data_IF_754785568005
#
_entry.id   IF_754785568005
#
_cell.length_a   1.000
_cell.length_b   1.000
_cell.length_c   1.000
_cell.angle_alpha   90.00
_cell.angle_beta   90.00
_cell.angle_gamma   90.00
#
_symmetry.space_group_name_H-M   'P 1'
#
loop_
_entity.id
_entity.type
_entity.pdbx_description
1 polymer ?
#
# COMPACT_ATOMS: atom_id res chain seq x y z
N UNK A 1 18.27 -36.85 -22.99
CA UNK A 1 17.18 -36.60 -23.12
C UNK A 1 17.05 -35.15 -22.03
N UNK A 2 17.59 -35.05 -20.87
CA UNK A 2 17.44 -33.84 -20.39
C UNK A 2 17.92 -32.36 -20.52
N UNK A 3 18.98 -32.75 -21.07
CA UNK A 3 20.05 -31.46 -21.67
C UNK A 3 19.46 -31.24 -22.92
N UNK A 4 18.54 -31.70 -23.53
CA UNK A 4 17.93 -30.64 -24.73
C UNK A 4 16.84 -29.55 -24.21
N UNK A 5 16.02 -30.11 -23.10
CA UNK A 5 15.05 -29.36 -22.84
C UNK A 5 15.37 -28.63 -22.21
N UNK A 6 16.83 -28.37 -21.38
CA UNK A 6 17.70 -27.12 -21.07
C UNK A 6 17.82 -26.42 -21.46
N UNK A 7 18.50 -26.68 -22.51
CA UNK A 7 18.90 -25.72 -23.60
C UNK A 7 17.73 -25.07 -24.17
N UNK A 8 16.51 -25.88 -24.71
CA UNK A 8 15.44 -24.78 -25.31
C UNK A 8 15.02 -23.98 -24.41
N UNK A 9 15.00 -24.41 -23.04
CA UNK A 9 14.20 -23.68 -21.95
C UNK A 9 14.65 -21.89 -22.33
N UNK A 10 16.28 -22.36 -22.08
CA UNK A 10 17.20 -21.14 -21.85
C UNK A 10 17.06 -20.16 -23.42
N UNK A 11 16.82 -20.52 -24.09
CA UNK A 11 16.93 -19.72 -25.43
C UNK A 11 15.38 -19.05 -25.26
N UNK A 12 14.47 -19.24 -24.34
CA UNK A 12 13.35 -18.69 -24.38
C UNK A 12 13.59 -17.29 -23.39
N UNK A 13 14.63 -17.26 -22.95
CA UNK A 13 15.19 -15.97 -21.54
C UNK A 13 15.69 -15.44 -22.31
N UNK A 14 16.21 -14.78 -23.43
CA UNK A 14 16.76 -13.52 -23.99
C UNK A 14 16.25 -13.38 -25.20
N UNK A 15 15.97 -12.40 -25.90
CA UNK A 15 16.06 -12.46 -27.28
C UNK A 15 17.35 -11.00 -27.93
N UNK A 16 18.09 -11.66 -28.96
CA UNK A 16 19.86 -11.38 -29.25
C UNK A 16 18.86 -10.15 -30.49
N UNK A 17 17.95 -10.37 -31.26
CA UNK A 17 17.71 -8.87 -32.25
C UNK A 17 17.29 -7.91 -31.20
N UNK A 18 16.41 -8.02 -29.92
CA UNK A 18 16.19 -6.82 -29.35
C UNK A 18 17.09 -6.38 -28.47
N UNK A 19 18.73 -7.15 -27.94
CA UNK A 19 19.82 -6.86 -27.61
C UNK A 19 20.65 -5.54 -28.91
N UNK A 20 20.73 -6.04 -29.83
CA UNK A 20 20.83 -5.77 -31.46
C UNK A 20 20.70 -4.88 -31.45
N UNK A 21 19.19 -4.28 -31.17
CA UNK A 21 18.50 -2.77 -32.07
C UNK A 21 18.62 -2.44 -30.93
N UNK A 22 18.88 -2.64 -29.58
CA UNK A 22 19.09 -1.26 -28.48
C UNK A 22 20.57 -0.84 -28.95
N UNK A 23 21.40 -1.57 -28.92
CA UNK A 23 22.71 -1.12 -29.55
C UNK A 23 23.09 -0.48 -30.58
N UNK A 24 22.79 -1.14 -31.35
CA UNK A 24 22.79 -0.50 -32.97
C UNK A 24 21.83 0.85 -33.08
N UNK A 25 20.89 1.45 -31.89
CA UNK A 25 20.05 2.35 -32.64
C UNK A 25 21.20 3.04 -31.81
N UNK A 26 21.17 2.70 -30.41
CA UNK A 26 22.33 3.77 -29.37
C UNK A 26 23.34 4.32 -30.14
N UNK A 27 24.05 3.48 -31.04
CA UNK A 27 25.62 3.90 -32.00
C UNK A 27 25.02 4.56 -33.17
N UNK A 28 23.82 4.26 -34.02
CA UNK A 28 23.82 5.28 -35.37
C UNK A 28 23.10 6.25 -34.87
N UNK A 29 22.21 6.73 -34.42
CA UNK A 29 22.01 8.08 -33.74
C UNK A 29 21.51 8.61 -32.49
N UNK A 30 22.74 8.18 -31.72
CA UNK A 30 23.47 8.82 -30.65
C UNK A 30 22.94 9.10 -29.19
N UNK A 31 23.11 10.65 -28.97
CA UNK A 31 23.09 11.09 -27.33
C UNK A 31 21.58 10.52 -26.59
N UNK A 32 20.48 11.02 -27.35
CA UNK A 32 19.03 10.57 -26.39
C UNK A 32 18.89 8.90 -26.70
N UNK A 33 19.73 8.17 -27.27
CA UNK A 33 19.07 6.82 -26.76
C UNK A 33 20.27 6.37 -26.32
N UNK A 34 21.47 6.58 -26.50
CA UNK A 34 22.47 6.87 -25.29
C UNK A 34 21.92 6.87 -24.09
N UNK A 35 21.68 7.63 -23.73
CA UNK A 35 21.09 8.20 -22.25
C UNK A 35 19.85 7.54 -21.59
N UNK A 36 19.05 7.01 -22.91
CA UNK A 36 17.86 6.63 -22.57
C UNK A 36 18.17 4.86 -22.32
N UNK A 37 19.09 4.55 -23.15
CA UNK A 37 19.65 3.08 -22.60
C UNK A 37 20.24 3.11 -21.32
N UNK A 38 21.47 4.06 -20.85
CA UNK A 38 21.94 3.90 -19.91
C UNK A 38 21.49 4.41 -18.79
N UNK A 39 20.27 4.88 -18.85
CA UNK A 39 19.19 5.22 -17.57
C UNK A 39 18.83 3.51 -17.33
N UNK A 40 18.09 3.33 -18.33
CA UNK A 40 17.09 1.98 -18.08
C UNK A 40 17.55 0.88 -17.82
N UNK A 41 18.83 0.04 -18.98
CA UNK A 41 19.80 -0.84 -18.57
C UNK A 41 21.33 -0.76 -18.09
N UNK A 42 21.84 -2.11 -17.69
CA UNK A 42 23.08 -2.07 -17.26
C UNK A 42 23.54 -3.31 -17.76
N UNK A 43 24.81 -3.73 -17.83
CA UNK A 43 25.79 -4.81 -18.88
C UNK A 43 25.26 -5.97 -18.48
N UNK A 44 24.62 -6.34 -17.20
CA UNK A 44 24.16 -7.53 -16.48
C UNK A 44 22.86 -8.01 -17.28
N UNK A 45 22.19 -7.57 -18.17
CA UNK A 45 20.54 -7.40 -18.67
C UNK A 45 21.20 -7.97 -19.75
N UNK A 46 22.26 -7.90 -20.20
CA UNK A 46 22.49 -8.15 -21.52
C UNK A 46 22.53 -9.72 -21.69
N UNK A 47 22.36 -10.45 -22.47
CA UNK A 47 22.76 -11.95 -22.35
C UNK A 47 24.27 -12.39 -23.02
N UNK A 48 24.32 -12.21 -24.75
CA UNK A 48 25.33 -12.27 -25.11
C UNK A 48 26.76 -11.25 -24.67
N UNK A 49 27.62 -12.48 -24.39
CA UNK A 49 29.21 -11.34 -23.84
C UNK A 49 29.26 -10.55 -24.85
N UNK A 50 29.51 -10.45 -25.93
CA UNK A 50 29.58 -9.35 -26.62
C UNK A 50 28.22 -8.03 -26.55
N UNK A 51 27.78 -8.78 -26.57
CA UNK A 51 26.32 -7.44 -26.36
C UNK A 51 26.78 -6.37 -24.65
N UNK A 52 27.49 -7.19 -23.36
CA UNK A 52 27.67 -6.76 -22.59
C UNK A 52 28.77 -5.72 -23.05
N UNK A 53 30.01 -6.34 -23.85
CA UNK A 53 31.02 -5.48 -23.95
C UNK A 53 30.84 -4.21 -24.40
N UNK A 54 30.01 -4.23 -25.68
CA UNK A 54 29.84 -2.97 -26.36
C UNK A 54 28.92 -2.26 -25.37
N UNK A 55 28.02 -2.59 -24.65
CA UNK A 55 27.34 -1.81 -23.51
C UNK A 55 28.11 -1.01 -22.82
N UNK A 56 29.18 -1.86 -22.25
CA UNK A 56 30.10 -1.15 -21.17
C UNK A 56 30.73 -0.11 -22.60
N UNK A 57 31.37 -0.45 -23.18
CA UNK A 57 32.01 0.53 -24.46
C UNK A 57 31.34 2.17 -24.14
N UNK A 58 30.10 1.73 -24.83
CA UNK A 58 28.88 2.77 -24.61
C UNK A 58 28.79 3.93 -23.47
N UNK A 59 28.54 3.18 -22.05
CA UNK A 59 28.75 3.69 -21.06
C UNK A 59 30.27 4.11 -20.45
N UNK A 60 31.28 3.82 -20.79
CA UNK A 60 32.71 4.02 -20.77
C UNK A 60 32.56 5.78 -21.86
N UNK A 61 32.33 5.37 -22.75
CA UNK A 61 32.55 6.32 -23.81
C UNK A 61 31.98 7.90 -23.59
N UNK A 62 30.48 7.37 -22.88
CA UNK A 62 29.51 8.87 -22.91
C UNK A 62 30.13 9.58 -21.20
N UNK A 63 30.53 7.98 -20.54
CA UNK A 63 31.15 9.30 -18.85
C UNK A 63 32.23 9.65 -19.07
N UNK A 64 32.98 9.79 -20.53
CA UNK A 64 34.21 10.53 -20.64
C UNK A 64 34.10 11.16 -21.42
N UNK A 65 32.46 12.08 -21.83
CA UNK A 65 32.22 13.10 -22.61
C UNK A 65 32.46 13.07 -23.74
N UNK A 66 33.12 11.68 -24.53
CA UNK A 66 33.08 11.29 -25.99
C UNK A 66 31.91 11.27 -26.67
N UNK A 67 32.25 11.37 -27.92
CA UNK A 67 30.86 11.04 -28.54
C UNK A 67 30.43 9.44 -28.63
N UNK A 68 29.75 8.82 -28.61
CA UNK A 68 29.62 7.68 -28.62
C UNK A 68 28.59 7.60 -30.59
N UNK A 69 29.66 6.73 -31.25
CA UNK A 69 29.46 6.39 -32.71
C UNK A 69 30.09 5.52 -33.23
N UNK A 70 29.76 4.92 -34.42
CA UNK A 70 30.17 3.55 -35.16
C UNK A 70 31.96 3.40 -34.98
N UNK A 71 32.35 4.62 -35.42
CA UNK A 71 34.24 4.58 -34.82
C UNK A 71 34.79 4.69 -33.87
N UNK A 72 34.12 5.32 -32.77
CA UNK A 72 34.39 5.74 -31.62
C UNK A 72 34.68 3.95 -30.52
N UNK A 73 32.92 3.34 -30.58
CA UNK A 73 32.60 2.40 -30.24
C UNK A 73 33.75 0.92 -31.21
N UNK A 74 33.98 1.03 -32.15
CA UNK A 74 34.68 0.30 -33.31
C UNK A 74 35.69 -0.17 -32.49
N UNK A 75 36.53 1.41 -32.37
CA UNK A 75 38.37 1.24 -32.22
C UNK A 75 38.21 0.89 -30.56
N UNK A 76 37.39 0.76 -29.49
CA UNK A 76 37.39 0.75 -28.34
C UNK A 76 37.07 -1.28 -28.61
N UNK A 77 36.01 -1.50 -29.27
CA UNK A 77 35.54 -3.14 -29.30
C UNK A 77 36.48 -3.88 -30.12
N UNK A 78 37.53 -3.32 -30.71
CA UNK A 78 38.47 -3.90 -31.13
C UNK A 78 39.71 -4.54 -30.67
N UNK A 79 39.39 -3.80 -29.32
CA UNK A 79 40.54 -4.03 -28.33
C UNK A 79 40.16 -5.01 -27.39
N UNK A 80 38.58 -5.83 -27.10
CA UNK A 80 38.21 -6.23 -26.38
C UNK A 80 38.59 -7.96 -27.28
N UNK A 81 38.44 -9.31 -26.01
CA UNK A 81 38.55 -10.23 -26.79
C UNK A 81 37.32 -10.49 -27.67
N UNK A 82 36.14 -10.31 -27.42
CA UNK A 82 35.09 -10.19 -28.16
C UNK A 82 35.58 -9.67 -29.86
N UNK A 83 35.73 -8.98 -29.92
CA UNK A 83 36.17 -7.82 -30.77
C UNK A 83 37.23 -8.04 -31.61
N UNK A 84 38.48 -8.84 -30.96
CA UNK A 84 39.55 -9.64 -31.83
C UNK A 84 38.61 -10.59 -32.66
N UNK A 85 37.77 -11.65 -31.67
CA UNK A 85 37.65 -12.69 -32.11
C UNK A 85 36.52 -12.65 -33.41
N UNK A 86 35.52 -11.08 -33.00
CA UNK A 86 34.75 -10.93 -34.76
C UNK A 86 34.74 -9.33 -34.37
N UNK A 87 35.28 -8.96 -35.62
CA UNK A 87 35.44 -7.53 -36.26
C UNK A 87 34.78 -6.58 -36.33
N UNK A 88 34.17 -7.26 -37.22
CA UNK A 88 32.90 -6.86 -38.56
C UNK A 88 31.20 -6.92 -37.45
N UNK A 89 31.47 -6.88 -36.07
CA UNK A 89 30.20 -7.04 -35.66
C UNK A 89 29.23 -5.87 -35.20
N UNK A 90 30.26 -4.50 -35.08
CA UNK A 90 29.76 -3.66 -34.96
C UNK A 90 28.91 -3.10 -36.24
N UNK A 91 29.40 -3.21 -37.21
CA UNK A 91 28.71 -3.25 -38.38
C UNK A 91 27.35 -3.82 -38.57
N UNK A 92 27.41 -5.03 -38.09
CA UNK A 92 26.13 -6.11 -37.93
C UNK A 92 24.92 -5.59 -36.97
N UNK A 93 25.49 -4.71 -36.01
CA UNK A 93 24.88 -3.81 -35.21
C UNK A 93 23.73 -2.96 -35.92
N UNK A 94 24.73 -1.97 -36.88
CA UNK A 94 24.16 -0.84 -37.29
C UNK A 94 22.58 -1.31 -38.36
N UNK A 95 23.05 -2.58 -38.62
CA UNK A 95 21.82 -3.27 -39.71
C UNK A 95 20.42 -3.40 -38.60
N UNK A 96 20.99 -3.68 -37.63
CA UNK A 96 19.71 -3.91 -36.35
C UNK A 96 19.07 -3.18 -35.89
N UNK A 97 19.82 -1.40 -36.29
CA UNK A 97 19.10 -0.03 -35.29
C UNK A 97 17.90 0.22 -35.61
N UNK A 98 17.04 0.59 -35.37
CA UNK A 98 15.65 0.94 -35.35
C UNK A 98 14.87 1.79 -34.40
N UNK A 99 14.50 3.10 -34.39
CA UNK A 99 13.72 4.03 -33.74
C UNK A 99 12.64 3.65 -33.39
N UNK A 100 11.95 2.77 -34.06
CA UNK A 100 10.48 2.79 -34.03
C UNK A 100 10.59 1.38 -33.33
N UNK A 101 11.38 0.46 -33.04
CA UNK A 101 11.15 -0.68 -32.00
C UNK A 101 12.01 -0.77 -30.85
N UNK A 102 13.10 0.20 -30.82
CA UNK A 102 13.87 1.01 -29.43
C UNK A 102 13.47 1.03 -28.26
N UNK A 103 12.02 1.46 -28.08
CA UNK A 103 11.09 0.94 -26.62
C UNK A 103 10.88 0.02 -26.45
N UNK A 104 10.08 -0.80 -27.15
CA UNK A 104 9.87 -2.36 -27.44
C UNK A 104 10.71 -2.80 -27.22
N UNK A 105 11.88 -3.26 -27.43
CA UNK A 105 13.40 -3.79 -27.34
C UNK A 105 13.87 -3.50 -25.79
N UNK A 106 13.46 -2.22 -25.39
CA UNK A 106 13.93 -1.78 -23.99
C UNK A 106 13.17 -2.40 -22.64
N UNK A 107 11.80 -2.63 -23.29
CA UNK A 107 11.09 -3.53 -22.27
C UNK A 107 11.25 -4.98 -22.68
N UNK A 108 11.43 -5.49 -24.05
CA UNK A 108 11.53 -7.07 -24.12
C UNK A 108 12.98 -7.23 -23.03
N UNK A 109 14.20 -6.82 -23.46
CA UNK A 109 15.60 -7.01 -22.27
C UNK A 109 15.40 -6.94 -20.91
N UNK A 110 15.00 -6.02 -20.32
CA UNK A 110 14.12 -6.00 -19.02
C UNK A 110 13.46 -6.70 -18.67
N UNK A 111 12.40 -7.38 -19.40
CA UNK A 111 11.97 -8.74 -18.98
C UNK A 111 12.06 -10.11 -18.97
N UNK A 112 13.42 -9.94 -20.22
CA UNK A 112 13.80 -11.04 -20.15
C UNK A 112 15.11 -11.54 -19.19
N UNK A 113 15.72 -10.85 -18.71
CA UNK A 113 16.02 -10.09 -17.71
C UNK A 113 15.53 -11.08 -16.45
N UNK A 114 14.64 -9.37 -16.09
CA UNK A 114 13.19 -10.44 -14.95
C UNK A 114 13.41 -12.12 -14.79
N UNK A 115 13.04 -12.62 -16.25
CA UNK A 115 12.69 -13.74 -15.81
C UNK A 115 14.13 -14.58 -15.74
N UNK A 116 15.09 -14.23 -15.95
CA UNK A 116 16.68 -14.94 -15.93
C UNK A 116 16.79 -15.18 -14.49
N UNK A 117 16.78 -13.42 -13.78
CA UNK A 117 16.64 -13.59 -12.29
C UNK A 117 15.85 -14.15 -10.83
N UNK A 118 14.64 -14.23 -12.06
CA UNK A 118 13.23 -15.15 -11.09
C UNK A 118 14.21 -16.41 -11.13
N UNK A 119 14.21 -16.98 -12.49
CA UNK A 119 14.75 -18.40 -12.61
C UNK A 119 16.25 -18.94 -11.69
N UNK A 120 17.05 -18.53 -11.88
CA UNK A 120 17.93 -18.44 -10.92
C UNK A 120 17.40 -18.16 -9.49
N UNK A 121 17.00 -17.17 -8.90
CA UNK A 121 16.22 -17.17 -7.72
C UNK A 121 15.63 -18.82 -7.26
N UNK A 122 15.24 -19.36 -8.34
CA UNK A 122 14.15 -20.24 -8.23
C UNK A 122 15.11 -21.80 -7.94
N UNK A 123 16.04 -21.57 -8.69
CA UNK A 123 16.85 -22.81 -8.91
C UNK A 123 17.92 -22.68 -7.06
N UNK A 124 18.21 -21.45 -7.04
CA UNK A 124 18.98 -21.56 -5.29
C UNK A 124 18.32 -22.15 -4.69
N UNK A 125 16.98 -21.91 -4.26
CA UNK A 125 16.17 -21.94 -3.36
C UNK A 125 15.52 -23.61 -3.50
N UNK A 126 15.89 -24.24 -4.93
CA UNK A 126 15.34 -25.48 -5.20
C UNK A 126 16.58 -26.61 -4.93
N UNK A 127 17.66 -25.99 -4.40
CA UNK A 127 18.66 -27.34 -4.08
C UNK A 127 18.39 -28.00 -2.86
N UNK A 128 18.12 -29.09 -2.49
CA UNK A 128 18.21 -30.09 -1.24
C UNK A 128 18.88 -29.74 -0.06
N UNK A 129 20.16 -28.79 -0.31
CA UNK A 129 21.05 -28.27 0.50
C UNK A 129 20.13 -27.29 1.49
N UNK A 130 19.88 -26.34 0.93
CA UNK A 130 19.14 -25.29 1.03
C UNK A 130 17.89 -25.61 2.00
N UNK A 131 17.39 -26.25 1.10
CA UNK A 131 15.66 -26.78 1.63
C UNK A 131 16.21 -27.78 3.14
N UNK A 132 17.38 -28.29 3.40
CA UNK A 132 17.53 -29.29 4.39
C UNK A 132 18.10 -28.46 5.76
N UNK A 133 18.64 -27.01 5.43
CA UNK A 133 19.57 -26.55 6.59
C UNK A 133 18.61 -25.16 6.76
N UNK A 134 17.28 -24.57 6.34
CA UNK A 134 16.36 -23.59 6.75
C UNK A 134 15.01 -24.69 6.54
N UNK A 135 13.95 -23.65 7.92
CA UNK A 135 12.88 -23.79 7.50
C UNK A 135 12.04 -23.25 6.42
N UNK A 136 10.68 -23.72 6.21
CA UNK A 136 10.08 -23.60 4.98
C UNK A 136 9.76 -22.06 4.93
N UNK A 137 9.70 -21.75 5.98
CA UNK A 137 8.57 -20.18 5.83
C UNK A 137 9.72 -18.90 6.18
N UNK A 138 11.72 -19.60 6.45
CA UNK A 138 12.69 -19.05 6.20
C UNK A 138 13.03 -18.62 4.73
N UNK A 139 12.82 -20.15 4.02
CA UNK A 139 13.07 -20.06 2.24
C UNK A 139 11.76 -19.27 2.18
N UNK A 140 10.95 -19.45 2.25
CA UNK A 140 9.73 -18.68 0.93
C UNK A 140 10.18 -16.92 1.63
N UNK A 141 10.40 -16.83 2.89
CA UNK A 141 10.48 -14.86 3.33
C UNK A 141 11.75 -15.09 1.90
N UNK A 142 13.03 -15.19 1.91
CA UNK A 142 14.29 -15.07 1.54
C UNK A 142 13.38 -14.90 0.04
N UNK A 143 13.28 -15.92 -0.36
CA UNK A 143 12.76 -15.94 -1.79
C UNK A 143 11.55 -15.03 -2.19
N UNK A 144 10.68 -14.28 -1.40
CA UNK A 144 9.58 -12.79 -1.27
C UNK A 144 11.14 -12.15 -1.60
N UNK A 145 12.10 -11.82 -0.58
CA UNK A 145 12.59 -10.51 -0.57
C UNK A 145 13.44 -10.62 -1.38
N UNK A 146 13.95 -11.72 -2.35
CA UNK A 146 14.69 -11.58 -3.78
C UNK A 146 14.09 -11.21 -4.33
N UNK A 147 13.45 -11.71 -4.69
CA UNK A 147 12.29 -11.41 -5.87
C UNK A 147 11.22 -9.92 -5.85
N UNK A 148 11.29 -9.48 -4.85
CA UNK A 148 10.93 -8.09 -4.72
C UNK A 148 12.10 -6.98 -5.19
N UNK A 149 13.01 -7.22 -4.39
CA UNK A 149 14.46 -6.83 -5.55
C UNK A 149 14.38 -6.87 -6.95
N UNK A 150 13.20 -7.56 -7.43
CA UNK A 150 13.67 -7.16 -9.20
C UNK A 150 12.66 -6.36 -9.40
N UNK A 151 11.52 -6.21 -8.39
CA UNK A 151 10.50 -5.22 -9.21
C UNK A 151 11.13 -3.85 -9.08
N UNK A 152 12.11 -3.82 -7.74
CA UNK A 152 12.68 -2.45 -7.83
C UNK A 152 13.55 -1.93 -8.94
N UNK A 153 13.18 -0.98 -10.17
CA UNK A 153 14.24 -0.55 -10.97
C UNK A 153 14.43 0.78 -10.27
N UNK A 154 15.90 1.06 -9.34
CA UNK A 154 16.52 2.02 -9.26
C UNK A 154 16.21 3.74 -9.63
N UNK A 155 15.96 3.29 -11.04
CA UNK A 155 16.07 4.45 -12.16
C UNK A 155 15.10 4.54 -12.38
N UNK A 156 13.39 3.91 -12.52
CA UNK A 156 12.03 4.05 -12.82
C UNK A 156 11.36 5.10 -11.71
N UNK A 157 12.14 5.79 -10.41
CA UNK A 157 11.35 6.51 -9.39
C UNK A 157 11.76 8.00 -9.53
N UNK A 158 12.76 8.02 -10.78
CA UNK A 158 13.04 9.83 -10.45
C UNK A 158 12.21 10.41 -12.03
N UNK A 159 11.52 11.41 -11.41
CA UNK A 159 10.59 11.88 -12.57
C UNK A 159 10.90 13.15 -12.76
N UNK A 160 10.95 14.20 -13.64
CA UNK A 160 11.32 15.27 -13.77
C UNK A 160 9.91 16.26 -13.07
N UNK A 161 10.18 17.29 -12.89
CA UNK A 161 9.40 18.26 -12.35
C UNK A 161 8.06 18.37 -13.86
N UNK A 162 8.82 18.75 -14.71
CA UNK A 162 7.72 18.73 -15.58
C UNK A 162 6.62 17.32 -15.91
N UNK A 163 7.43 16.05 -15.46
CA UNK A 163 6.09 15.37 -15.64
C UNK A 163 5.06 15.16 -14.46
N UNK A 164 5.86 15.57 -13.64
CA UNK A 164 4.55 15.74 -12.17
C UNK A 164 3.97 17.13 -12.57
N UNK A 165 4.20 18.13 -13.21
CA UNK A 165 3.28 19.05 -13.53
C UNK A 165 2.36 18.44 -14.22
N UNK A 166 2.61 17.71 -15.25
CA UNK A 166 1.93 16.75 -16.18
C UNK A 166 0.48 16.07 -15.52
N UNK A 167 1.01 15.13 -15.17
CA UNK A 167 0.51 14.25 -13.88
C UNK A 167 -0.65 15.33 -13.11
N UNK A 168 -0.42 16.55 -12.00
CA UNK A 168 -1.49 17.32 -11.66
C UNK A 168 -1.99 18.24 -12.73
N UNK A 169 -1.65 18.28 -13.72
CA UNK A 169 -2.62 18.78 -15.07
C UNK A 169 -4.06 17.55 -15.36
N UNK A 170 -3.40 16.78 -15.62
CA UNK A 170 -4.36 15.46 -16.07
C UNK A 170 -5.03 15.44 -14.84
N UNK A 171 -4.77 15.43 -13.31
CA UNK A 171 -5.50 15.20 -12.05
C UNK A 171 -6.77 15.84 -12.03
N UNK A 172 -6.22 17.54 -12.66
CA UNK A 172 -7.19 18.75 -12.28
C UNK A 172 -8.54 18.07 -13.90
N UNK A 173 -7.82 18.24 -14.68
CA UNK A 173 -8.99 17.94 -16.06
C UNK A 173 -9.76 17.03 -15.74
N UNK A 174 -8.96 15.68 -14.58
CA UNK A 174 -10.09 14.82 -14.22
C UNK A 174 -11.13 15.19 -13.22
N UNK A 175 -11.02 15.70 -12.60
CA UNK A 175 -11.78 16.61 -11.58
C UNK A 175 -13.06 17.66 -12.25
N UNK A 176 -12.25 17.87 -12.83
CA UNK A 176 -13.65 18.94 -13.66
C UNK A 176 -14.39 17.84 -14.63
N UNK A 177 -13.98 16.91 -14.99
CA UNK A 177 -15.01 15.89 -15.95
C UNK A 177 -15.78 15.25 -15.03
N UNK A 178 -15.28 15.69 -13.50
CA UNK A 178 -16.29 14.61 -12.73
C UNK A 178 -15.71 12.83 -12.03
N UNK A 179 -14.35 12.95 -12.61
CA UNK A 179 -13.46 11.69 -13.04
C UNK A 179 -12.92 11.58 -12.02
N UNK A 180 -12.59 12.83 -11.00
CA UNK A 180 -11.50 12.64 -10.29
C UNK A 180 -11.35 12.18 -9.22
N UNK A 181 -10.07 12.18 -8.55
CA UNK A 181 -9.45 11.46 -7.41
C UNK A 181 -10.31 12.10 -6.33
N UNK A 182 -11.30 11.75 -6.08
CA UNK A 182 -12.26 12.18 -5.03
C UNK A 182 -11.81 11.02 -3.58
N UNK A 183 -11.32 11.70 -2.66
CA UNK A 183 -11.35 10.74 -1.35
C UNK A 183 -12.40 10.09 -0.99
N UNK A 184 -12.39 9.15 -0.43
CA UNK A 184 -12.91 8.49 -0.28
C UNK A 184 -14.06 8.88 1.14
N UNK A 185 -15.25 9.22 0.48
CA UNK A 185 -15.88 10.06 1.51
C UNK A 185 -16.59 9.02 3.07
N UNK A 186 -16.53 9.43 3.96
CA UNK A 186 -16.21 8.60 5.51
C UNK A 186 -17.85 8.51 6.16
N UNK A 187 -18.75 9.75 5.73
CA UNK A 187 -19.60 9.73 6.10
C UNK A 187 -20.05 10.64 7.47
N UNK A 188 -18.79 11.53 7.64
CA UNK A 188 -18.49 12.21 9.04
C UNK A 188 -18.41 13.48 8.15
N UNK A 189 -19.36 14.61 8.59
CA UNK A 189 -18.96 15.64 7.42
C UNK A 189 -17.60 16.70 7.81
N UNK A 190 -17.22 16.67 8.74
CA UNK A 190 -16.11 17.33 8.92
C UNK A 190 -14.83 16.64 8.36
N UNK A 191 -14.63 15.69 8.52
CA UNK A 191 -13.65 14.83 7.55
C UNK A 191 -14.12 14.80 5.98
N UNK A 192 -15.18 14.43 5.35
CA UNK A 192 -15.11 14.85 3.99
C UNK A 192 -15.27 16.17 3.51
N UNK A 193 -15.74 17.34 4.39
CA UNK A 193 -15.22 18.22 3.74
C UNK A 193 -13.77 18.68 3.13
N UNK A 194 -13.12 18.29 3.95
CA UNK A 194 -11.64 18.30 3.86
C UNK A 194 -11.41 16.93 2.82
N UNK A 195 -12.06 16.61 1.83
CA UNK A 195 -12.01 15.53 0.61
C UNK A 195 -11.99 14.27 1.32
N UNK A 196 -12.02 13.84 2.36
CA UNK A 196 -12.38 12.47 2.74
C UNK A 196 -11.24 11.47 3.27
N UNK A 197 -10.88 10.29 2.93
CA UNK A 197 -9.39 9.90 2.69
C UNK A 197 -9.19 9.47 1.60
N UNK A 198 -7.71 9.83 1.55
CA UNK A 198 -7.27 9.84 0.05
C UNK A 198 -6.49 8.57 -0.43
N UNK A 199 -6.25 7.74 -1.62
CA UNK A 199 -5.62 6.63 -1.91
C UNK A 199 -3.95 7.41 -1.49
N UNK A 200 -3.70 6.28 -1.18
CA UNK A 200 -2.23 6.57 -0.22
C UNK A 200 -1.94 6.66 1.20
N UNK A 201 -2.96 7.15 1.28
CA UNK A 201 -2.91 7.86 2.88
C UNK A 201 -2.89 6.55 3.68
N UNK A 202 -2.17 6.77 4.90
CA UNK A 202 -2.06 6.06 5.94
C UNK A 202 -2.89 6.97 7.20
N UNK A 203 -4.12 6.12 7.66
CA UNK A 203 -4.84 6.62 8.58
C UNK A 203 -4.60 6.49 10.05
N UNK A 204 -4.48 6.75 10.97
CA UNK A 204 -4.57 6.27 12.12
C UNK A 204 -5.92 6.77 12.97
N UNK A 205 -6.38 5.20 13.52
CA UNK A 205 -7.10 5.62 14.48
C UNK A 205 -6.96 5.33 15.77
N UNK A 206 -7.02 6.06 16.97
CA UNK A 206 -6.29 5.57 17.96
C UNK A 206 -7.40 6.31 19.18
N UNK A 207 -7.50 5.48 20.16
CA UNK A 207 -8.22 5.43 21.35
C UNK A 207 -7.92 4.44 22.58
N UNK A 208 -8.14 4.81 23.73
CA UNK A 208 -8.05 3.72 24.95
C UNK A 208 -9.04 2.61 24.73
N UNK A 209 -9.02 1.17 25.15
CA UNK A 209 -9.12 -0.02 25.69
C UNK A 209 -11.28 1.10 25.90
N UNK A 210 -11.85 0.00 24.64
CA UNK A 210 -13.12 0.65 25.09
C UNK A 210 -14.26 2.17 24.70
N UNK A 211 -13.32 2.76 24.08
CA UNK A 211 -14.17 4.46 23.70
C UNK A 211 -14.45 3.91 22.12
N UNK A 212 -14.08 2.76 21.20
CA UNK A 212 -15.30 2.56 20.32
C UNK A 212 -14.34 2.57 18.86
N UNK A 213 -12.85 2.57 19.13
CA UNK A 213 -12.20 2.21 17.69
C UNK A 213 -12.66 1.90 16.77
N UNK A 214 -12.79 -0.17 16.97
CA UNK A 214 -13.00 -0.66 15.76
C UNK A 214 -14.89 -0.18 15.24
N UNK A 215 -15.53 0.19 15.70
CA UNK A 215 -16.73 0.90 15.68
C UNK A 215 -16.90 2.02 14.62
N UNK A 216 -16.45 2.88 14.84
CA UNK A 216 -15.34 4.62 14.56
C UNK A 216 -15.16 3.47 12.77
N UNK A 217 -13.75 2.96 12.81
CA UNK A 217 -13.51 2.30 11.66
C UNK A 217 -14.60 1.49 11.22
N UNK A 218 -15.45 0.46 11.47
CA UNK A 218 -16.37 0.23 10.81
C UNK A 218 -17.79 1.14 10.19
N UNK A 219 -17.94 1.74 10.94
CA UNK A 219 -18.87 2.97 10.36
C UNK A 219 -18.39 3.69 9.14
N UNK A 220 -17.22 3.58 9.24
CA UNK A 220 -16.23 4.96 7.73
C UNK A 220 -16.42 3.46 6.90
N UNK A 221 -15.90 2.34 7.08
CA UNK A 221 -16.34 1.51 6.05
C UNK A 221 -17.24 0.96 5.84
N UNK A 222 -18.14 0.73 6.46
CA UNK A 222 -19.54 0.60 5.56
C UNK A 222 -20.04 1.53 4.93
N UNK A 223 -20.01 3.54 5.06
CA UNK A 223 -20.30 4.00 4.70
C UNK A 223 -19.85 4.11 3.40
N UNK A 224 -17.99 4.07 3.32
CA UNK A 224 -17.76 3.75 2.05
C UNK A 224 -17.76 2.56 1.30
N UNK A 225 -18.35 1.53 1.65
CA UNK A 225 -18.45 0.62 1.05
C UNK A 225 -20.41 0.42 0.21
N UNK A 226 -20.98 1.54 1.07
CA UNK A 226 -22.34 1.71 0.35
C UNK A 226 -22.35 2.30 -0.70
N UNK A 227 -20.78 3.81 -1.27
CA UNK A 227 -20.77 3.96 -2.11
C UNK A 227 -20.50 2.97 -3.14
N UNK A 228 -20.22 2.11 -2.99
CA UNK A 228 -19.43 0.83 -4.29
C UNK A 228 -18.73 0.15 -3.72
N UNK A 229 -17.71 1.32 -2.97
CA UNK A 229 -16.23 1.20 -3.20
C UNK A 229 -15.64 0.00 -2.09
N UNK A 230 -14.88 -0.93 -2.66
CA UNK A 230 -14.28 -2.30 -2.14
C UNK A 230 -13.48 -1.92 -0.99
N UNK A 231 -13.82 -2.63 0.30
CA UNK A 231 -13.40 -2.34 1.40
C UNK A 231 -12.84 -3.90 2.39
N UNK A 232 -11.72 -3.90 2.84
CA UNK A 232 -11.27 -4.83 3.24
C UNK A 232 -11.12 -4.66 4.59
N UNK A 233 -11.42 -5.87 5.88
CA UNK A 233 -11.43 -5.44 7.17
C UNK A 233 -10.33 -6.61 8.08
N UNK A 234 -9.28 -6.32 8.44
CA UNK A 234 -8.34 -7.15 9.14
C UNK A 234 -8.75 -7.03 10.40
N UNK A 235 -9.31 -8.47 10.78
CA UNK A 235 -9.91 -8.58 12.36
C UNK A 235 -8.98 -9.59 12.98
N UNK A 236 -8.38 -8.85 13.77
CA UNK A 236 -7.41 -9.50 14.65
C UNK A 236 -7.87 -10.18 16.11
N UNK A 237 -9.11 -8.82 16.74
CA UNK A 237 -9.40 -9.19 18.05
C UNK A 237 -10.59 -9.65 18.15
N UNK A 238 -11.87 -9.70 16.80
CA UNK A 238 -13.10 -9.87 16.93
C UNK A 238 -13.47 -10.84 15.56
N UNK A 239 -14.52 -11.98 16.23
CA UNK A 239 -14.92 -12.55 14.27
C UNK A 239 -15.38 -11.79 13.77
N UNK A 240 -15.46 -11.93 12.56
CA UNK A 240 -16.46 -11.08 11.05
C UNK A 240 -18.17 -11.45 11.85
N UNK A 241 -18.60 -12.45 12.37
CA UNK A 241 -19.78 -12.78 13.17
C UNK A 241 -20.12 -11.79 13.74
N UNK A 242 -19.60 -10.92 14.92
CA UNK A 242 -19.42 -10.26 15.88
C UNK A 242 -19.18 -8.75 15.41
N UNK A 243 -18.62 -8.61 14.18
CA UNK A 243 -18.75 -7.14 13.48
C UNK A 243 -20.13 -6.88 13.03
N UNK A 244 -20.11 -8.09 11.76
CA UNK A 244 -21.19 -7.93 11.24
C UNK A 244 -22.80 -7.73 12.36
N UNK A 245 -22.90 -8.86 13.34
CA UNK A 245 -23.84 -8.32 14.11
C UNK A 245 -23.86 -7.24 14.56
N UNK A 246 -22.60 -6.13 14.78
CA UNK A 246 -22.82 -4.79 15.42
C UNK A 246 -23.18 -4.06 14.50
N UNK A 247 -22.41 -4.36 12.99
CA UNK A 247 -23.40 -3.53 11.81
C UNK A 247 -24.92 -3.49 11.15
N UNK A 248 -25.80 -5.07 11.87
CA UNK A 248 -26.71 -5.15 11.78
C UNK A 248 -27.92 -4.91 12.88
N UNK A 249 -27.06 -4.59 13.93
CA UNK A 249 -27.61 -3.67 15.37
C UNK A 249 -28.07 -2.00 14.85
N UNK A 250 -27.01 -1.79 14.07
CA UNK A 250 -26.78 -0.29 14.06
C UNK A 250 -27.80 0.15 12.99
N UNK A 251 -27.98 -0.85 12.06
CA UNK A 251 -29.47 -0.51 10.97
C UNK A 251 -30.93 -1.11 10.82
N UNK A 252 -30.75 -1.87 12.18
CA UNK A 252 -32.08 -2.52 12.51
C UNK A 252 -32.55 -1.74 13.91
N UNK A 253 -31.95 -1.22 14.55
CA UNK A 253 -31.85 -0.40 16.01
C UNK A 253 -32.20 -1.96 16.70
N UNK A 254 -31.68 -2.94 17.00
CA UNK A 254 -31.86 -4.36 17.55
C UNK A 254 -30.75 -4.52 18.06
N UNK A 255 -30.63 -4.26 19.58
CA UNK A 255 -29.01 -4.80 20.40
C UNK A 255 -28.72 -6.07 19.92
N UNK A 256 -27.48 -6.05 19.48
CA UNK A 256 -26.42 -6.96 19.70
C UNK A 256 -26.44 -8.53 20.29
N UNK A 257 -26.97 -7.81 21.33
CA UNK A 257 -26.75 -9.05 22.14
C UNK A 257 -28.46 -9.81 22.60
N UNK A 258 -29.45 -9.15 21.58
CA UNK A 258 -30.45 -10.01 21.21
C UNK A 258 -30.11 -10.64 19.81
N UNK A 259 -29.47 -10.06 18.47
CA UNK A 259 -29.05 -10.73 17.72
C UNK A 259 -28.23 -12.00 17.81
N UNK A 260 -27.34 -12.08 19.17
CA UNK A 260 -26.64 -12.91 19.20
C UNK A 260 -26.78 -14.09 20.09
N UNK A 261 -27.53 -13.96 21.02
CA UNK A 261 -27.87 -14.82 22.26
C UNK A 261 -29.71 -15.17 22.45
N UNK A 262 -30.70 -14.09 22.14
CA UNK A 262 -31.48 -13.99 22.67
C UNK A 262 -32.50 -14.34 21.71
N UNK A 263 -33.91 -14.70 22.15
CA UNK A 263 -35.18 -15.09 21.54
C UNK A 263 -35.63 -13.78 20.72
N UNK A 264 -35.34 -13.58 19.51
CA UNK A 264 -35.98 -12.70 18.38
C UNK A 264 -37.29 -12.55 18.23
N UNK A 265 -38.41 -11.19 18.60
CA UNK A 265 -39.85 -11.50 18.24
C UNK A 265 -39.95 -11.82 16.46
N UNK A 266 -41.21 -12.12 15.57
CA UNK A 266 -41.31 -12.12 14.48
C UNK A 266 -41.18 -10.92 13.69
N UNK A 267 -41.38 -9.48 14.28
CA UNK A 267 -40.97 -8.28 13.31
C UNK A 267 -39.62 -7.80 13.52
N UNK A 268 -38.48 -8.33 14.49
CA UNK A 268 -37.30 -8.51 14.87
C UNK A 268 -36.69 -9.36 13.73
N UNK A 269 -36.99 -10.69 13.77
CA UNK A 269 -36.66 -11.57 12.71
C UNK A 269 -36.98 -10.82 11.17
N UNK A 270 -37.92 -10.04 11.09
CA UNK A 270 -38.30 -9.81 9.54
C UNK A 270 -37.27 -8.49 9.44
N UNK A 271 -37.15 -7.42 10.19
CA UNK A 271 -36.00 -6.37 9.89
C UNK A 271 -34.93 -7.07 9.68
N UNK A 272 -34.31 -7.60 10.32
CA UNK A 272 -33.10 -8.69 10.28
C UNK A 272 -33.14 -8.88 8.92
N UNK A 273 -33.76 -9.73 8.52
CA UNK A 273 -33.89 -10.27 7.38
C UNK A 273 -33.62 -9.54 6.25
N UNK A 274 -34.39 -8.26 5.96
CA UNK A 274 -34.79 -7.24 5.14
C UNK A 274 -33.22 -6.56 5.22
N UNK A 275 -32.49 -6.12 6.20
CA UNK A 275 -31.18 -5.74 6.44
C UNK A 275 -30.44 -6.32 6.02
N UNK A 276 -30.35 -7.66 6.25
CA UNK A 276 -29.25 -8.90 5.58
C UNK A 276 -29.34 -8.68 4.03
N UNK A 277 -31.06 -8.92 3.65
CA UNK A 277 -30.85 -8.67 2.16
C UNK A 277 -30.58 -7.40 1.45
N UNK A 278 -30.44 -6.10 1.95
CA UNK A 278 -29.96 -4.88 1.32
C UNK A 278 -28.59 -4.96 1.76
N UNK A 279 -27.41 -5.89 2.74
CA UNK A 279 -25.75 -5.01 3.03
C UNK A 279 -25.65 -6.24 2.04
N UNK A 280 -26.04 -7.68 1.76
CA UNK A 280 -24.88 -8.89 1.55
C UNK A 280 -24.47 -8.50 0.29
N UNK A 281 -24.93 -7.65 -0.48
CA UNK A 281 -23.69 -7.05 -1.69
C UNK A 281 -23.19 -5.92 -1.39
N UNK A 282 -22.90 -5.56 -0.12
CA UNK A 282 -21.86 -4.56 -0.49
C UNK A 282 -20.37 -5.25 0.24
N UNK A 283 -19.29 -4.46 -1.05
CA UNK A 283 -18.27 -4.65 -1.66
C UNK A 283 -17.48 -4.53 -0.29
N UNK A 284 -17.53 -5.65 1.25
CA UNK A 284 -17.14 -5.49 2.33
C UNK A 284 -16.17 -6.90 2.59
N UNK A 285 -14.97 -7.11 2.67
CA UNK A 285 -14.35 -8.38 2.41
C UNK A 285 -13.57 -8.69 4.48
N UNK A 286 -13.53 -9.77 4.81
CA UNK A 286 -13.19 -9.81 6.28
C UNK A 286 -12.36 -10.87 5.99
N UNK A 287 -10.90 -10.59 6.38
CA UNK A 287 -10.11 -11.48 6.71
C UNK A 287 -9.60 -11.42 8.24
N UNK A 288 -10.18 -12.74 8.43
CA UNK A 288 -9.79 -13.33 10.49
C UNK A 288 -8.69 -14.37 10.32
N UNK A 289 -8.04 -14.53 9.40
CA UNK A 289 -6.86 -15.64 9.59
C UNK A 289 -6.24 -14.97 10.86
N UNK A 290 -6.22 -16.16 11.29
CA UNK A 290 -5.11 -16.28 12.83
C UNK A 290 -3.95 -15.50 12.87
N UNK A 291 -3.27 -15.34 11.32
CA UNK A 291 -2.06 -14.99 11.48
C UNK A 291 -1.73 -13.60 11.75
N UNK A 292 -0.94 -13.22 12.80
CA UNK A 292 0.15 -11.97 12.92
C UNK A 292 1.02 -12.00 12.32
N UNK A 293 1.38 -12.59 11.22
CA UNK A 293 2.26 -11.87 11.02
C UNK A 293 2.14 -10.92 9.66
N UNK A 294 3.24 -10.14 9.93
CA UNK A 294 3.02 -9.09 8.92
C UNK A 294 3.11 -8.51 7.68
N UNK A 295 3.94 -10.21 6.99
CA UNK A 295 4.42 -10.64 5.80
C UNK A 295 2.91 -11.20 5.40
N UNK A 296 2.31 -12.14 6.12
CA UNK A 296 1.15 -12.65 5.57
C UNK A 296 0.18 -11.25 5.13
N UNK A 297 -0.37 -10.48 5.91
CA UNK A 297 -1.00 -9.56 6.13
C UNK A 297 -0.79 -8.97 4.43
N UNK A 298 0.59 -8.29 3.96
CA UNK A 298 1.28 -7.87 3.06
C UNK A 298 0.77 -8.35 2.07
N UNK A 299 1.11 -10.00 1.62
CA UNK A 299 0.27 -10.69 0.91
C UNK A 299 -1.24 -10.64 0.35
N UNK A 300 -1.84 -10.57 1.49
CA UNK A 300 -3.37 -11.30 1.68
C UNK A 300 -3.95 -9.70 1.10
N UNK A 301 -3.42 -8.18 1.70
CA UNK A 301 -3.77 -6.93 1.76
C UNK A 301 -3.47 -6.73 -0.06
N UNK A 302 -2.02 -7.34 -0.74
CA UNK A 302 -1.77 -7.04 -2.32
C UNK A 302 -2.78 -7.84 -2.95
N UNK A 303 -2.70 -9.14 -2.85
CA UNK A 303 -3.88 -9.83 -3.82
C UNK A 303 -5.26 -8.86 -3.73
N UNK A 304 -5.93 -8.97 -2.17
CA UNK A 304 -7.53 -8.21 -2.24
C UNK A 304 -7.29 -7.27 -2.91
N UNK A 305 -6.24 -6.31 -2.86
CA UNK A 305 -6.32 -4.89 -3.74
C UNK A 305 -6.47 -5.15 -5.46
N UNK A 306 -5.73 -5.99 -5.59
CA UNK A 306 -5.35 -6.44 -7.16
C UNK A 306 -6.39 -7.58 -7.88
N UNK A 307 -7.14 -7.98 -7.01
CA UNK A 307 -7.89 -8.80 -7.79
C UNK A 307 -9.71 -8.43 -7.31
N UNK A 308 -10.17 -7.68 -6.39
CA UNK A 308 -11.08 -7.00 -5.60
C UNK A 308 -11.44 -6.04 -6.23
N UNK A 309 -10.10 -5.23 -6.25
CA UNK A 309 -10.25 -4.01 -6.53
C UNK A 309 -10.41 -3.10 -5.31
N UNK A 310 -9.75 -3.75 -3.61
CA UNK A 310 -10.03 -2.89 -2.77
C UNK A 310 -9.01 -1.73 -3.37
N UNK A 311 -9.62 -0.46 -2.11
CA UNK A 311 -9.81 0.88 -2.04
C UNK A 311 -9.84 1.36 -0.68
N UNK A 312 -9.99 0.56 0.53
CA UNK A 312 -9.30 0.65 1.95
C UNK A 312 -9.47 -0.59 2.58
N UNK A 313 -8.55 -0.44 3.55
CA UNK A 313 -8.08 -1.69 3.94
C UNK A 313 -7.84 -1.20 5.78
N UNK A 314 -8.96 -1.56 6.03
CA UNK A 314 -9.08 -1.79 8.07
C UNK A 314 -7.80 -2.63 8.54
N UNK A 315 -6.97 -2.78 9.38
CA UNK A 315 -6.33 -3.17 10.00
C UNK A 315 -6.10 -2.86 11.87
N UNK A 316 -7.66 -4.07 12.30
CA UNK A 316 -7.29 -3.68 13.45
C UNK A 316 -6.62 -4.91 14.77
N UNK A 317 -5.66 -4.84 15.54
CA UNK A 317 -5.20 -3.31 15.54
C UNK A 317 -3.56 -3.79 15.52
N UNK A 318 -2.93 -2.68 15.54
CA UNK A 318 -1.00 -2.77 15.50
C UNK A 318 -0.31 -3.38 16.47
N UNK A 319 -1.00 -3.58 18.02
CA UNK A 319 0.06 -4.06 19.14
C UNK A 319 -0.86 -5.89 18.78
N UNK A 320 -1.49 -5.92 18.21
CA UNK A 320 -1.42 -7.80 17.69
C UNK A 320 -0.62 -8.03 16.96
N UNK A 321 -0.10 -7.71 15.98
CA UNK A 321 1.06 -8.09 15.02
C UNK A 321 2.14 -8.09 15.43
N UNK A 322 2.67 -9.23 15.03
CA UNK A 322 3.96 -10.09 15.13
C UNK A 322 4.63 -10.42 13.77
N UNK A 323 6.01 -10.27 14.64
CA UNK A 323 6.82 -11.06 13.42
C UNK A 323 7.78 -11.85 13.70
N UNK A 324 8.41 -12.84 13.09
CA UNK A 324 8.96 -14.44 13.38
C UNK A 324 10.53 -13.76 13.70
N UNK A 325 10.61 -12.77 14.01
CA UNK A 325 11.91 -12.52 14.73
C UNK A 325 11.45 -12.01 16.41
N UNK A 326 12.91 -12.03 16.53
CA UNK A 326 12.74 -11.67 18.64
C UNK A 326 12.81 -10.00 17.97
N UNK A 327 11.71 -9.85 18.58
CA UNK A 327 11.47 -7.64 18.89
C UNK A 327 12.38 -7.72 20.33
N UNK A 328 13.30 -6.75 20.09
CA UNK A 328 13.93 -6.41 21.15
C UNK A 328 13.58 -5.02 21.71
N UNK A 329 12.79 -4.21 20.79
CA UNK A 329 12.24 -2.84 20.91
C UNK A 329 11.22 -2.86 20.21
N UNK A 330 9.73 -3.25 21.11
CA UNK A 330 8.83 -2.79 20.28
C UNK A 330 8.39 -1.22 19.78
N UNK A 331 8.84 -0.21 20.34
CA UNK A 331 8.28 0.66 19.62
C UNK A 331 8.97 0.98 18.30
N UNK A 332 10.19 0.67 18.08
CA UNK A 332 11.00 0.22 16.70
C UNK A 332 10.11 -0.79 15.97
N UNK A 333 9.05 -1.55 16.32
CA UNK A 333 8.77 -2.50 15.74
C UNK A 333 7.67 -1.76 14.90
N UNK A 334 6.86 -1.27 16.18
CA UNK A 334 5.54 -0.81 15.73
C UNK A 334 6.31 0.11 14.77
N UNK A 335 7.29 1.16 14.98
CA UNK A 335 7.44 2.49 14.03
C UNK A 335 7.63 1.59 12.26
N UNK A 336 8.40 0.43 12.32
CA UNK A 336 8.91 -0.32 10.92
C UNK A 336 7.54 -0.60 10.53
N UNK A 337 6.63 -1.44 11.48
CA UNK A 337 5.45 -1.31 10.29
C UNK A 337 4.78 -0.85 9.90
N UNK A 338 4.72 0.91 10.41
CA UNK A 338 3.89 1.31 10.11
C UNK A 338 4.01 2.51 9.29
N UNK A 339 5.56 2.29 8.63
CA UNK A 339 5.92 2.93 7.63
C UNK A 339 5.59 1.75 6.32
N UNK A 340 5.72 0.42 6.60
CA UNK A 340 5.56 -0.56 5.36
C UNK A 340 4.00 -0.26 5.24
N UNK A 341 3.64 -0.16 6.54
CA UNK A 341 1.87 -0.15 5.81
C UNK A 341 1.95 1.30 4.93
N UNK A 342 2.30 2.16 5.41
CA UNK A 342 2.45 3.55 4.37
C UNK A 342 3.17 3.28 3.19
N UNK A 343 4.31 2.51 2.90
CA UNK A 343 4.71 2.25 1.58
C UNK A 343 3.35 1.32 0.73
N UNK A 344 2.85 0.26 1.42
CA UNK A 344 2.32 -0.71 0.66
C UNK A 344 0.95 0.46 0.00
N UNK A 345 0.54 1.07 1.08
CA UNK A 345 -0.69 1.91 0.88
C UNK A 345 -0.28 2.88 -0.55
N UNK A 346 0.72 3.56 -0.71
CA UNK A 346 1.71 4.29 -1.85
C UNK A 346 1.48 3.39 -3.45
N UNK A 347 2.34 2.54 -3.20
CA UNK A 347 2.13 0.89 -3.96
C UNK A 347 1.18 0.47 -4.54
N UNK A 348 0.09 0.66 -4.04
CA UNK A 348 -1.21 -0.03 -4.25
C UNK A 348 -2.20 0.80 -4.56
N UNK A 349 -1.52 2.34 -3.99
CA UNK A 349 -2.49 3.47 -4.29
C UNK A 349 -4.19 3.51 -3.70
N UNK A 350 -4.31 2.92 -2.35
CA UNK A 350 -5.12 2.49 -1.24
C UNK A 350 -5.28 3.47 -0.27
N UNK A 351 -6.09 3.80 0.81
CA UNK A 351 -6.13 4.12 2.02
C UNK A 351 -6.30 3.03 3.04
N UNK A 352 -4.98 2.80 3.82
CA UNK A 352 -4.75 1.87 5.03
C UNK A 352 -5.23 2.80 6.28
N UNK A 353 -6.05 2.07 6.96
CA UNK A 353 -6.81 2.71 8.31
C UNK A 353 -6.29 1.65 9.25
N UNK A 354 -4.78 2.26 9.75
CA UNK A 354 -4.41 1.22 11.00
C UNK A 354 -4.93 1.49 12.66
N UNK A 355 -5.39 0.75 13.34
CA UNK A 355 -6.19 1.08 14.64
C UNK A 355 -4.72 0.83 15.81
N UNK A 356 -4.76 1.13 16.87
CA UNK A 356 -3.75 1.76 17.81
C UNK A 356 -4.62 2.34 19.31
N UNK A 357 -3.90 1.52 19.89
CA UNK A 357 -4.59 0.98 21.66
C UNK A 357 -3.90 2.53 21.93
N UNK A 358 -3.96 3.44 22.72
CA UNK A 358 -3.38 4.38 23.70
C UNK A 358 -3.40 3.60 24.91
N UNK A 359 -1.91 4.29 25.34
CA UNK A 359 -1.40 4.14 26.81
C UNK A 359 -2.62 4.69 27.94
N UNK A 360 -3.15 3.99 28.76
CA UNK A 360 -3.72 4.27 30.11
C UNK A 360 -3.26 5.69 30.52
N UNK A 361 -3.59 6.87 30.67
CA UNK A 361 -3.55 8.02 31.02
C UNK A 361 -3.48 7.72 33.07
N UNK A 362 -3.17 8.44 33.28
CA UNK A 362 -2.77 8.30 35.20
C UNK A 362 -3.92 9.61 34.58
N UNK A 363 -5.02 9.68 35.92
CA UNK A 363 -5.97 10.62 35.96
C UNK A 363 -6.56 11.25 34.82
N UNK A 364 -7.26 10.07 33.80
CA UNK A 364 -8.26 10.37 32.84
C UNK A 364 -8.24 11.82 32.28
N UNK A 365 -7.00 11.75 31.66
CA UNK A 365 -6.53 12.61 30.96
C UNK A 365 -7.56 12.76 28.94
N UNK A 366 -7.35 13.73 28.93
CA UNK A 366 -7.72 13.99 27.31
C UNK A 366 -6.98 12.98 26.41
N UNK A 367 -7.11 12.22 25.22
CA UNK A 367 -5.86 11.41 24.56
C UNK A 367 -5.59 12.25 23.94
N UNK A 368 -3.99 11.89 23.48
CA UNK A 368 -2.48 12.85 22.86
C UNK A 368 -1.99 11.80 22.47
N UNK A 369 -1.35 12.34 21.08
CA UNK A 369 -0.55 11.86 20.53
C UNK A 369 0.85 11.51 21.29
N UNK A 370 0.84 11.89 22.19
CA UNK A 370 1.96 11.55 23.47
C UNK A 370 1.81 9.92 23.78
N UNK A 371 0.31 9.67 23.96
CA UNK A 371 -0.15 8.50 24.20
C UNK A 371 -0.11 7.21 23.73
N UNK A 372 0.18 7.46 22.25
CA UNK A 372 0.19 6.34 21.21
C UNK A 372 2.02 5.78 21.52
N UNK A 373 1.35 4.41 21.77
CA UNK A 373 2.48 3.59 22.11
C UNK A 373 3.49 3.35 21.09
N UNK A 374 4.34 3.77 21.60
CA UNK A 374 5.77 3.75 19.76
C UNK A 374 5.48 5.34 18.89
N UNK A 375 5.04 6.10 20.15
CA UNK A 375 4.16 7.53 19.09
C UNK A 375 5.23 8.62 18.36
N UNK A 376 6.40 8.45 18.22
CA UNK A 376 7.28 9.20 17.62
C UNK A 376 6.88 8.65 15.98
N UNK A 377 7.36 7.51 16.02
CA UNK A 377 7.74 6.55 14.66
C UNK A 377 5.90 6.12 13.86
N UNK A 378 5.34 5.59 14.63
CA UNK A 378 3.73 6.01 14.31
C UNK A 378 3.13 7.04 13.47
N UNK A 379 3.29 8.33 14.57
CA UNK A 379 2.75 9.39 14.05
C UNK A 379 3.82 10.15 12.70
N UNK A 380 5.52 9.70 12.90
CA UNK A 380 5.75 10.41 11.95
C UNK A 380 5.71 9.85 10.27
N UNK A 381 4.82 8.30 10.37
CA UNK A 381 4.40 7.61 8.95
C UNK A 381 3.36 8.09 8.97
N UNK A 382 2.24 8.23 9.69
CA UNK A 382 1.04 8.32 9.38
C UNK A 382 0.42 10.22 8.71
N UNK A 383 0.11 10.05 7.68
CA UNK A 383 -1.01 10.76 7.15
C UNK A 383 -1.94 11.93 7.70
N UNK A 384 -3.05 10.96 8.57
CA UNK A 384 -3.62 11.72 9.47
C UNK A 384 -3.65 10.49 10.53
N UNK A 385 -4.17 11.10 11.91
CA UNK A 385 -3.94 10.27 13.10
C UNK A 385 -5.28 11.27 13.97
N UNK A 386 -6.38 10.43 14.01
CA UNK A 386 -7.67 10.49 14.70
C UNK A 386 -7.41 10.23 15.80
N UNK A 387 -7.70 10.53 17.55
CA UNK A 387 -7.99 10.47 18.92
C UNK A 387 -9.55 10.52 19.24
N UNK A 388 -9.80 9.14 19.65
CA UNK A 388 -11.24 9.45 19.97
C UNK A 388 -11.67 9.41 21.72
N UNK A 389 -12.58 10.36 22.07
CA UNK A 389 -12.61 10.68 23.18
C UNK A 389 -13.75 10.93 23.54
N UNK A 390 -14.22 9.81 24.49
CA UNK A 390 -16.06 10.01 25.24
C UNK A 390 -16.01 10.52 26.52
N UNK A 391 -16.04 11.49 26.85
CA UNK A 391 -15.64 12.06 28.53
C UNK A 391 -17.16 11.28 29.65
N UNK A 392 -18.30 10.84 28.96
CA UNK A 392 -19.62 10.95 29.31
C UNK A 392 -18.47 8.78 30.36
N UNK A 393 -18.09 8.42 29.38
CA UNK A 393 -17.49 7.01 29.94
C UNK A 393 -16.38 7.31 30.65
N UNK A 394 -16.42 8.48 31.39
CA UNK A 394 -15.29 8.81 32.57
C UNK A 394 -15.81 10.07 33.35
N UNK A 395 -17.42 9.85 33.28
CA UNK A 395 -18.03 10.96 34.38
C UNK A 395 -17.67 12.41 34.20
N UNK A 396 -17.20 12.84 32.70
CA UNK A 396 -16.44 14.22 32.53
C UNK A 396 -17.10 15.23 31.72
N UNK A 397 -16.94 16.32 31.36
CA UNK A 397 -17.27 17.19 30.31
C UNK A 397 -16.35 17.61 29.35
N UNK A 398 -16.73 17.58 28.55
CA UNK A 398 -15.83 18.96 27.66
C UNK A 398 -15.26 19.71 27.95
N UNK A 399 -14.18 20.16 27.21
CA UNK A 399 -13.29 21.38 27.94
C UNK A 399 -13.40 22.34 26.50
N UNK A 400 -12.81 23.50 26.90
CA UNK A 400 -12.30 24.56 25.27
C UNK A 400 -13.55 24.70 24.56
N UNK A 401 -13.54 24.97 23.40
CA UNK A 401 -14.86 24.73 22.48
C UNK A 401 -16.06 24.30 23.01
N UNK A 402 -15.90 22.88 23.40
CA UNK A 402 -17.07 21.69 23.42
C UNK A 402 -17.19 21.85 24.54
N UNK A 403 -16.99 22.85 25.42
CA UNK A 403 -17.32 23.02 27.03
C UNK A 403 -18.80 22.97 27.14
N UNK A 404 -19.59 23.77 26.09
CA UNK A 404 -21.03 24.21 25.95
C UNK A 404 -21.63 22.31 25.79
N UNK A 405 -21.13 21.50 25.63
CA UNK A 405 -21.95 20.06 24.57
C UNK A 405 -21.93 19.05 25.61
N UNK A 406 -23.09 18.83 25.25
CA UNK A 406 -23.65 17.70 26.46
C UNK A 406 -22.76 15.94 26.09
N UNK A 407 -22.00 15.83 26.71
CA UNK A 407 -21.00 14.40 26.84
C UNK A 407 -21.62 13.53 26.76
N UNK A 408 -23.25 13.23 26.89
CA UNK A 408 -23.96 12.13 26.59
C UNK A 408 -24.48 11.61 25.01
N UNK A 409 -23.80 10.18 25.16
CA UNK A 409 -24.41 10.00 23.95
C UNK A 409 -23.61 10.77 22.30
N UNK A 410 -22.52 11.62 22.64
CA UNK A 410 -21.50 11.50 22.15
C UNK A 410 -20.23 11.64 21.98
N UNK A 411 -19.17 11.96 20.99
CA UNK A 411 -17.43 11.59 21.34
C UNK A 411 -16.86 12.90 20.51
N UNK A 412 -16.03 12.85 21.20
CA UNK A 412 -14.91 14.15 20.53
C UNK A 412 -13.87 13.24 19.70
N UNK A 413 -14.06 13.75 18.52
CA UNK A 413 -13.05 13.10 17.46
C UNK A 413 -11.65 14.08 17.53
N UNK A 414 -10.58 14.20 17.21
CA UNK A 414 -9.53 14.94 17.02
C UNK A 414 -8.90 14.38 15.98
N UNK A 415 -8.87 15.14 14.92
CA UNK A 415 -7.69 15.46 14.16
C UNK A 415 -6.45 15.65 14.53
N UNK A 416 -5.94 14.71 15.62
CA UNK A 416 -4.42 15.75 16.05
C UNK A 416 -3.55 15.82 15.12
N UNK A 417 -3.41 14.99 14.03
CA UNK A 417 -2.17 14.86 12.83
C UNK A 417 -2.90 14.58 11.08
N UNK A 418 -2.73 16.11 10.28
CA UNK A 418 -3.06 15.85 8.94
C UNK A 418 -2.64 16.70 8.16
N UNK A 419 -1.54 15.97 7.18
CA UNK A 419 -0.01 16.58 6.96
C UNK A 419 -0.89 17.33 5.79
N UNK A 420 -2.07 17.15 4.94
CA UNK A 420 -2.63 17.89 3.87
C UNK A 420 -3.61 18.42 4.25
N UNK A 421 -4.41 18.50 5.68
CA UNK A 421 -6.11 18.53 5.76
C UNK A 421 -5.87 19.44 7.39
N UNK A 422 -4.55 19.67 7.59
CA UNK A 422 -4.45 20.61 8.75
C UNK A 422 -5.21 19.41 10.13
N UNK A 423 -5.00 20.50 11.18
CA UNK A 423 -5.37 19.90 12.59
C UNK A 423 -6.51 20.46 12.91
N UNK A 424 -7.72 19.59 13.29
CA UNK A 424 -9.02 19.76 13.86
C UNK A 424 -9.72 18.98 14.21
N UNK A 425 -11.22 19.38 15.02
CA UNK A 425 -11.62 18.83 16.45
C UNK A 425 -13.36 18.65 16.32
N UNK A 426 -14.15 17.44 15.97
CA UNK A 426 -15.40 17.74 16.23
C UNK A 426 -15.90 16.79 16.96
N UNK A 427 -17.19 17.03 17.58
CA UNK A 427 -18.17 16.26 18.18
C UNK A 427 -19.22 15.57 17.46
N UNK A 428 -19.32 13.64 17.19
CA UNK A 428 -20.27 13.24 16.65
C UNK A 428 -20.66 12.68 17.82
N UNK A 429 -21.99 12.25 17.42
CA UNK A 429 -23.07 11.18 18.00
C UNK A 429 -22.17 9.80 18.67
N UNK A 430 -22.44 8.96 19.28
CA UNK A 430 -22.12 7.96 19.68
C UNK A 430 -23.63 7.27 20.39
N UNK A 431 -24.11 6.05 19.39
CA UNK A 431 -25.18 5.45 20.38
C UNK A 431 -24.25 4.19 20.89
N UNK A 432 -23.96 4.12 22.30
CA UNK A 432 -23.67 2.92 22.84
C UNK A 432 -24.10 1.72 23.14
N UNK A 433 -25.52 1.60 22.65
CA UNK A 433 -26.68 0.19 22.73
C UNK A 433 -26.35 -0.23 21.56
N UNK A 434 -26.36 0.07 20.43
CA UNK A 434 -26.09 -0.50 18.71
C UNK A 434 -24.42 -0.23 18.74
N UNK A 435 -23.61 0.51 19.49
CA UNK A 435 -22.19 0.38 19.19
C UNK A 435 -21.54 1.68 17.95
N UNK A 436 -22.31 2.50 17.85
CA UNK A 436 -22.46 3.37 16.48
C UNK A 436 -21.82 4.93 16.50
N UNK A 437 -21.39 5.05 15.62
CA UNK A 437 -20.73 6.59 15.63
C UNK A 437 -21.64 7.11 14.50
N UNK A 438 -21.92 8.45 14.28
CA UNK A 438 -22.73 8.99 13.39
C UNK A 438 -22.62 10.30 13.02
N UNK A 439 -22.79 11.20 11.95
CA UNK A 439 -22.51 12.33 11.96
C UNK A 439 -23.49 13.15 12.70
N UNK A 440 -23.84 14.89 13.05
CA UNK A 440 -24.36 15.48 13.72
C UNK A 440 -24.44 16.73 13.59
N UNK A 441 -26.02 17.07 12.96
CA UNK A 441 -25.30 18.74 12.19
C UNK A 441 -25.66 19.47 13.79
N UNK A 442 -26.13 19.53 14.61
CA UNK A 442 -26.45 20.36 15.51
C UNK A 442 -25.32 19.49 17.13
N UNK A 443 -24.71 20.15 17.60
CA UNK A 443 -24.42 19.72 18.70
C UNK A 443 -25.04 20.03 20.19
N UNK A 444 -25.65 18.94 20.53
CA UNK A 444 -26.44 19.08 21.81
C UNK A 444 -25.95 19.99 23.05
N UNK A 445 -26.89 20.98 23.72
CA UNK A 445 -26.31 21.91 24.83
C UNK A 445 -26.30 21.24 26.15
N UNK A 446 -25.41 21.47 26.47
CA UNK A 446 -25.42 20.70 28.03
C UNK A 446 -26.57 21.13 29.27
N UNK A 447 -26.93 20.79 29.76
CA UNK A 447 -28.02 20.89 30.80
C UNK A 447 -27.31 21.74 31.87
N UNK A 448 -27.52 22.93 32.10
CA UNK A 448 -26.45 23.94 33.16
C UNK A 448 -26.98 23.76 34.69
N UNK A 449 -28.40 22.89 34.68
CA UNK A 449 -28.93 22.22 36.12
C UNK A 449 -28.33 20.88 36.41
N UNK A 450 -27.71 20.60 35.36
CA UNK A 450 -26.72 18.68 35.52
C UNK A 450 -25.12 19.13 36.53
N UNK A 451 -25.24 20.38 36.15
CA UNK A 451 -23.59 21.07 36.72
C UNK A 451 -23.73 21.10 38.41
#
# INVERSE_FOLDING_TARGET
>A
MKDNQTSNAVALLHNDAAEQTILGTAINYGEMYVETMLQNLSAMMFYQPQHKAVFNIIADLDAKGMKVDFSSVGVEYAKTSEGSANPSYITSLLDSASTSTFKRSLQEVVEKNKCRRIREICLKYSDTKAMTERSADEIAQALTEEIKQLGDNPNTSITSFADALDEVKEAIKGNQEGKGNKGLLTGFRHIDERGGFFPSDLVVIAAESSQGKTSFAMDIAVNIAKDGVPVAVYTMEMRKAQLSTRVLAQETKINSRLIMGERLNSDEVERINETIARLRNLPVYFDESSTTSINNIYFSIRTLARRMGVKMVVVDYLQILSTNQKVVNLEAFYGEVTRWLKNLAKDLNICIVLLSQLSRGYDTAEPSLSRLRGSGQINEAADMTFLIYRPEYYGKHYTGEFAMTDPKGTALIECAKGRNVGTYSFVCGFDAEHTHFYDIENLPKLDLKEL
#
